data_IF_495431483462
#
_entry.id   IF_495431483462
#
_cell.length_a   1.000
_cell.length_b   1.000
_cell.length_c   1.000
_cell.angle_alpha   90.00
_cell.angle_beta   90.00
_cell.angle_gamma   90.00
#
_symmetry.space_group_name_H-M   'P 1'
#
loop_
_entity.id
_entity.type
_entity.pdbx_description
1 polymer ?
#
# COMPACT_ATOMS: atom_id res chain seq x y z
N UNK A 1 10.43 5.42 2.12
CA UNK A 1 11.00 5.85 0.74
C UNK A 1 10.14 4.75 -0.38
N UNK A 2 8.97 4.94 -1.70
CA UNK A 2 8.47 4.63 -2.25
C UNK A 2 8.79 4.65 -3.77
N UNK A 3 9.32 3.35 -4.20
CA UNK A 3 9.92 3.28 -5.52
C UNK A 3 8.75 3.77 -6.54
N UNK A 4 9.42 4.28 -7.28
CA UNK A 4 7.72 4.89 -8.10
C UNK A 4 8.04 3.88 -9.49
N UNK A 5 7.19 3.20 -9.32
CA UNK A 5 7.02 2.36 -10.99
C UNK A 5 6.09 2.86 -12.05
N UNK A 6 7.30 3.81 -12.80
CA UNK A 6 7.23 4.02 -13.99
C UNK A 6 6.52 3.52 -15.05
N UNK A 7 5.61 2.92 -15.23
CA UNK A 7 5.30 1.50 -16.40
C UNK A 7 5.62 2.99 -17.31
N UNK A 8 6.62 2.71 -18.32
CA UNK A 8 7.07 3.21 -19.38
C UNK A 8 6.22 2.09 -20.43
N UNK A 9 4.96 2.21 -21.14
CA UNK A 9 4.61 1.69 -21.92
C UNK A 9 4.93 1.95 -22.87
N UNK A 10 5.45 1.24 -23.73
CA UNK A 10 5.97 1.13 -24.85
C UNK A 10 4.86 1.25 -26.22
N UNK A 11 4.82 1.74 -27.06
CA UNK A 11 3.66 2.44 -27.42
C UNK A 11 3.50 1.34 -29.20
N UNK A 12 4.52 0.09 -29.56
CA UNK A 12 3.87 -0.48 -30.53
C UNK A 12 3.62 -2.27 -30.02
N UNK A 13 2.14 -2.01 -30.14
CA UNK A 13 1.11 -3.27 -30.16
C UNK A 13 -0.21 -2.85 -30.01
N UNK A 14 -0.60 -1.60 -30.57
CA UNK A 14 -1.81 -1.36 -30.86
C UNK A 14 -2.44 -2.61 -32.36
N UNK A 15 -2.29 -3.75 -31.80
CA UNK A 15 -3.23 -4.58 -32.91
C UNK A 15 -4.70 -4.33 -32.63
N UNK A 16 -5.43 -3.69 -33.98
CA UNK A 16 -6.53 -3.32 -33.70
C UNK A 16 -7.46 -4.23 -33.38
N UNK A 17 -8.15 -4.82 -32.24
CA UNK A 17 -9.69 -5.19 -32.46
C UNK A 17 -10.52 -4.31 -32.29
N UNK A 18 -11.18 -5.02 -33.57
CA UNK A 18 -12.71 -4.37 -34.03
C UNK A 18 -13.83 -5.17 -33.12
N UNK A 19 -13.99 -3.96 -32.33
CA UNK A 19 -15.37 -4.25 -31.26
C UNK A 19 -16.39 -4.62 -32.56
N UNK A 20 -17.12 -5.90 -32.93
CA UNK A 20 -18.30 -6.45 -33.60
C UNK A 20 -19.11 -5.89 -33.19
N UNK A 21 -19.67 -4.88 -32.57
CA UNK A 21 -21.49 -5.05 -31.39
C UNK A 21 -22.47 -5.10 -32.53
N UNK A 22 -22.77 -6.37 -32.63
CA UNK A 22 -24.25 -6.51 -32.88
C UNK A 22 -25.35 -6.52 -31.62
N UNK A 23 -26.17 -5.22 -31.68
CA UNK A 23 -26.98 -5.54 -30.45
C UNK A 23 -28.09 -6.26 -30.46
N UNK A 24 -28.37 -7.56 -30.11
CA UNK A 24 -29.16 -8.44 -29.52
C UNK A 24 -29.61 -7.71 -28.52
N UNK A 25 -30.97 -7.39 -28.99
CA UNK A 25 -31.59 -7.29 -27.76
C UNK A 25 -32.58 -8.86 -27.14
N UNK A 26 -31.56 -9.15 -25.57
CA UNK A 26 -32.37 -10.08 -25.29
C UNK A 26 -33.01 -9.47 -24.40
N UNK A 27 -34.57 -10.26 -24.78
CA UNK A 27 -35.84 -9.68 -23.81
C UNK A 27 -35.81 -10.77 -22.79
N UNK A 28 -35.69 -10.08 -21.19
CA UNK A 28 -35.23 -10.75 -20.10
C UNK A 28 -36.48 -11.06 -19.44
N UNK A 29 -37.02 -12.06 -19.84
CA UNK A 29 -38.26 -12.92 -19.04
C UNK A 29 -38.05 -12.59 -17.47
N UNK A 30 -38.83 -12.08 -16.76
CA UNK A 30 -38.92 -11.87 -15.36
C UNK A 30 -39.50 -12.92 -14.63
N UNK A 31 -38.80 -13.62 -13.86
CA UNK A 31 -39.15 -14.74 -12.87
C UNK A 31 -37.80 -15.74 -12.81
N UNK A 32 -37.12 -15.26 -11.55
CA UNK A 32 -36.04 -16.16 -10.77
C UNK A 32 -35.63 -15.66 -9.34
N UNK A 33 -36.56 -14.97 -8.50
CA UNK A 33 -35.57 -14.52 -7.00
C UNK A 33 -34.47 -15.54 -6.25
N UNK A 34 -33.31 -15.50 -7.18
CA UNK A 34 -31.84 -15.48 -6.77
C UNK A 34 -32.09 -14.87 -5.68
N UNK A 35 -31.61 -16.03 -4.26
CA UNK A 35 -31.67 -15.32 -3.08
C UNK A 35 -29.95 -15.58 -3.14
N UNK A 36 -28.80 -14.74 -3.41
CA UNK A 36 -27.55 -14.92 -3.47
C UNK A 36 -27.31 -15.01 -1.96
N UNK A 37 -27.24 -16.62 -1.38
CA UNK A 37 -26.54 -16.87 -0.29
C UNK A 37 -24.71 -16.43 -0.82
N UNK A 38 -24.39 -15.20 -0.01
CA UNK A 38 -22.98 -15.08 0.44
C UNK A 38 -22.78 -16.49 1.19
N UNK A 39 -22.16 -17.41 0.66
CA UNK A 39 -21.05 -18.31 1.38
C UNK A 39 -20.09 -17.71 2.11
N UNK A 40 -20.15 -17.11 3.39
CA UNK A 40 -19.61 -17.12 4.41
C UNK A 40 -18.97 -18.53 4.84
N UNK A 41 -18.33 -19.21 4.17
CA UNK A 41 -17.62 -20.58 4.70
C UNK A 41 -15.99 -20.42 4.22
N UNK A 42 -15.63 -19.40 4.26
CA UNK A 42 -13.79 -19.51 4.74
C UNK A 42 -13.14 -19.90 5.78
N UNK A 43 -12.76 -20.66 6.20
CA UNK A 43 -11.91 -20.77 7.32
C UNK A 43 -11.07 -19.90 7.36
N UNK A 44 -11.35 -18.86 7.87
CA UNK A 44 -10.54 -17.88 8.10
C UNK A 44 -9.73 -18.02 9.63
N UNK A 45 -8.67 -18.92 9.03
CA UNK A 45 -7.63 -18.37 10.11
C UNK A 45 -7.42 -16.71 9.90
N UNK A 46 -7.75 -16.56 11.27
CA UNK A 46 -8.09 -14.73 11.34
C UNK A 46 -6.88 -14.69 11.05
N UNK A 47 -6.64 -13.74 10.52
CA UNK A 47 -5.26 -13.04 9.87
C UNK A 47 -5.16 -12.06 10.73
N UNK A 48 -4.37 -12.34 11.50
CA UNK A 48 -3.63 -11.21 12.78
C UNK A 48 -2.91 -10.07 12.07
N UNK A 49 -3.22 -9.08 12.35
CA UNK A 49 -2.34 -8.05 12.80
C UNK A 49 -1.03 -8.39 12.81
N UNK A 50 0.07 -8.15 11.50
CA UNK A 50 1.40 -8.60 11.99
C UNK A 50 2.22 -7.56 13.33
N UNK A 51 3.08 -7.80 13.89
CA UNK A 51 3.49 -7.37 14.78
C UNK A 51 4.83 -6.56 14.50
N UNK A 52 5.76 -6.86 13.77
CA UNK A 52 6.50 -6.80 12.78
C UNK A 52 6.52 -6.15 11.59
N UNK A 53 7.25 -4.50 10.81
CA UNK A 53 7.64 -3.87 9.71
C UNK A 53 8.80 -4.96 9.15
N UNK A 54 8.27 -5.45 7.79
CA UNK A 54 9.89 -5.83 6.83
C UNK A 54 10.52 -4.74 6.23
N UNK A 55 11.90 -5.37 6.24
CA UNK A 55 12.94 -3.80 6.03
C UNK A 55 13.37 -4.98 4.91
N UNK A 56 12.95 -4.46 3.31
CA UNK A 56 13.81 -5.24 1.86
C UNK A 56 14.88 -4.80 1.90
N UNK A 57 15.41 -3.86 2.57
CA UNK A 57 17.03 -3.58 2.58
C UNK A 57 18.10 -4.45 2.89
N UNK A 58 17.47 -5.38 4.04
CA UNK A 58 18.28 -6.31 3.93
C UNK A 58 18.74 -7.60 3.93
N UNK A 59 17.61 -7.79 2.70
CA UNK A 59 17.88 -8.89 1.57
C UNK A 59 18.70 -8.64 0.25
N UNK A 60 18.36 -7.81 0.08
CA UNK A 60 19.12 -7.18 -1.31
C UNK A 60 19.97 -7.26 -1.77
N UNK A 61 20.95 -7.86 -2.57
CA UNK A 61 22.07 -8.16 -3.48
C UNK A 61 23.04 -7.22 -3.17
N UNK A 62 22.28 -5.81 -3.89
CA UNK A 62 22.89 -4.41 -3.99
C UNK A 62 22.58 -3.68 -2.83
N UNK A 63 22.86 -3.14 -2.22
CA UNK A 63 22.43 -1.77 -1.34
C UNK A 63 22.00 -0.92 -2.40
N UNK A 64 20.72 -0.04 -2.11
CA UNK A 64 20.05 1.09 -2.71
C UNK A 64 22.25 2.22 -2.17
N UNK A 65 22.14 3.19 -3.46
CA UNK A 65 23.30 4.24 -2.39
C UNK A 65 22.89 4.80 -1.71
N UNK A 66 23.44 5.64 -0.96
CA UNK A 66 23.16 6.39 0.24
C UNK A 66 22.20 8.02 -0.68
N UNK A 67 21.63 8.26 0.08
CA UNK A 67 21.09 9.63 -0.10
C UNK A 67 22.12 10.52 -0.26
N UNK A 68 22.64 11.41 -0.80
CA UNK A 68 23.67 12.30 -1.41
C UNK A 68 22.50 13.97 -0.75
N UNK A 69 23.69 14.29 0.28
CA UNK A 69 23.12 15.86 0.33
C UNK A 69 23.22 16.83 -0.99
N UNK A 70 22.01 17.73 -0.86
CA UNK A 70 21.96 18.54 -2.27
C UNK A 70 22.92 19.78 -2.45
N UNK A 71 23.74 20.25 -1.29
CA UNK A 71 24.71 21.10 -1.68
C UNK A 71 26.25 20.41 -1.68
N UNK A 72 26.86 19.13 -0.97
CA UNK A 72 27.85 18.81 -1.06
C UNK A 72 27.80 17.58 -1.69
N UNK A 73 27.00 17.07 -2.19
CA UNK A 73 26.46 15.70 -2.84
C UNK A 73 27.51 14.71 -2.43
N UNK A 74 27.43 14.99 -0.75
CA UNK A 74 28.55 14.00 -0.42
C UNK A 74 27.08 13.13 0.48
N UNK A 75 27.58 11.97 0.85
CA UNK A 75 26.67 11.25 1.45
C UNK A 75 26.15 11.94 2.56
N UNK A 76 24.42 11.62 2.80
CA UNK A 76 24.12 12.56 4.09
C UNK A 76 24.23 11.68 5.18
N UNK A 77 24.69 12.75 6.35
CA UNK A 77 24.81 12.23 7.72
C UNK A 77 23.37 12.24 8.53
N UNK A 78 22.78 11.35 9.33
CA UNK A 78 22.20 11.71 10.28
C UNK A 78 21.71 12.76 10.99
N UNK A 79 22.97 13.64 11.16
CA UNK A 79 23.25 15.04 12.01
C UNK A 79 22.14 16.12 10.73
N UNK A 80 22.23 15.72 9.34
CA UNK A 80 21.93 16.52 8.34
C UNK A 80 20.24 16.48 8.23
N UNK A 81 19.72 15.34 8.50
CA UNK A 81 18.03 14.80 8.97
C UNK A 81 17.79 15.13 10.02
N UNK A 82 18.51 15.45 11.19
CA UNK A 82 17.83 16.09 12.39
C UNK A 82 16.67 17.21 12.61
N UNK A 83 16.91 18.11 11.85
CA UNK A 83 15.87 19.37 11.64
C UNK A 83 14.62 18.86 10.87
N UNK A 84 14.71 17.92 10.28
CA UNK A 84 13.65 17.45 9.53
C UNK A 84 12.73 16.50 10.14
N UNK A 85 13.50 15.56 10.93
CA UNK A 85 12.69 14.31 11.42
C UNK A 85 13.02 13.72 12.60
N UNK A 86 12.47 13.05 13.67
CA UNK A 86 12.48 12.63 14.69
C UNK A 86 13.72 11.80 14.53
N UNK A 87 14.56 11.00 15.87
CA UNK A 87 15.36 10.86 15.95
C UNK A 87 15.22 9.59 15.09
N UNK A 88 14.15 8.48 15.75
CA UNK A 88 14.10 7.40 15.51
C UNK A 88 13.52 7.09 13.95
N UNK A 89 12.37 7.89 13.36
CA UNK A 89 12.67 7.90 11.98
C UNK A 89 13.66 7.65 11.38
N UNK A 90 14.72 8.66 11.58
CA UNK A 90 16.28 8.36 10.37
C UNK A 90 16.90 7.40 11.30
N UNK A 91 16.68 6.59 12.65
CA UNK A 91 17.52 5.66 12.26
C UNK A 91 16.59 4.16 12.10
N UNK A 92 15.56 4.45 11.24
CA UNK A 92 14.60 3.26 10.78
C UNK A 92 15.20 3.29 8.85
N UNK A 93 15.32 4.70 8.71
CA UNK A 93 15.48 4.70 7.58
C UNK A 93 17.23 4.08 7.06
N UNK A 94 18.22 4.38 8.33
CA UNK A 94 19.47 4.12 8.15
C UNK A 94 19.46 2.36 8.38
N UNK A 95 18.40 2.16 8.70
CA UNK A 95 18.53 0.34 9.47
C UNK A 95 18.45 -0.19 8.73
N UNK A 96 19.47 -1.65 8.54
CA UNK A 96 19.86 -2.52 7.89
C UNK A 96 19.30 -4.27 8.68
N UNK A 97 18.41 -4.25 9.68
CA UNK A 97 17.57 -4.73 10.61
C UNK A 97 16.41 -5.32 9.08
N UNK A 98 16.05 -7.16 9.44
CA UNK A 98 15.19 -7.58 8.45
C UNK A 98 13.99 -7.31 9.25
N UNK A 99 13.77 -6.88 10.19
CA UNK A 99 11.74 -7.09 11.45
C UNK A 99 12.12 -5.90 12.03
N UNK A 100 11.38 -4.82 11.94
CA UNK A 100 11.53 -3.47 12.89
C UNK A 100 9.65 -4.18 13.72
N UNK A 101 9.84 -3.90 15.14
CA UNK A 101 9.29 -3.99 15.91
C UNK A 101 8.19 -3.28 15.73
N UNK A 102 6.91 -3.05 15.49
CA UNK A 102 5.54 -2.03 15.44
C UNK A 102 5.41 -1.71 16.97
N UNK A 103 5.45 -0.33 17.43
CA UNK A 103 4.99 -0.04 18.94
C UNK A 103 3.60 -0.70 19.38
N UNK A 104 3.12 -0.94 19.98
CA UNK A 104 1.71 -1.48 20.87
C UNK A 104 0.51 -0.25 20.56
N UNK A 105 1.24 0.70 21.25
CA UNK A 105 0.02 1.81 20.47
C UNK A 105 -0.53 2.28 19.07
N UNK A 106 0.85 1.44 18.07
CA UNK A 106 0.58 1.78 16.64
C UNK A 106 -0.15 0.51 16.11
N UNK A 107 -0.02 0.13 17.04
CA UNK A 107 -1.06 -1.63 17.12
C UNK A 107 -2.29 -1.48 17.16
N UNK A 108 -2.35 -0.58 18.25
CA UNK A 108 -3.95 -0.39 18.77
C UNK A 108 -4.50 0.33 17.85
N UNK A 109 -3.87 1.05 17.11
CA UNK A 109 -4.53 1.97 15.60
C UNK A 109 -4.93 1.67 14.97
N UNK A 110 -3.80 0.39 14.54
CA UNK A 110 -4.16 -0.52 13.07
C UNK A 110 -5.47 -0.83 13.15
N UNK A 111 -5.48 -1.67 14.54
CA UNK A 111 -7.18 -2.85 14.54
C UNK A 111 -8.08 -1.75 14.39
N UNK A 112 -8.23 -0.29 14.41
CA UNK A 112 -9.29 -0.07 14.00
C UNK A 112 -9.43 -0.55 12.60
N UNK A 113 -8.92 -0.51 11.69
CA UNK A 113 -8.83 -1.03 9.98
C UNK A 113 -8.12 -1.98 9.35
N UNK A 114 -7.34 -2.55 10.39
CA UNK A 114 -6.39 -3.97 9.74
C UNK A 114 -6.78 -4.94 10.29
N UNK A 115 -6.82 -6.11 10.10
CA UNK A 115 -6.37 -6.46 8.39
C UNK A 115 -7.32 -6.27 7.20
N UNK A 116 -6.77 -5.85 6.63
CA UNK A 116 -7.70 -5.62 5.33
C UNK A 116 -8.01 -6.60 4.36
N UNK A 117 -9.00 -6.94 3.69
CA UNK A 117 -9.19 -8.00 3.21
C UNK A 117 -8.69 -7.99 1.89
N UNK A 118 -8.04 -9.38 1.49
CA UNK A 118 -8.05 -9.90 0.60
C UNK A 118 -8.59 -10.65 -0.40
N UNK A 119 -9.13 -9.81 -1.66
CA UNK A 119 -10.26 -10.00 -2.71
C UNK A 119 -9.74 -10.50 -3.77
N UNK A 120 -10.99 -12.26 -4.27
CA UNK A 120 -10.41 -12.47 -5.72
C UNK A 120 -11.52 -12.15 -6.39
N UNK A 121 -11.06 -11.57 -7.60
CA UNK A 121 -11.65 -10.96 -8.63
C UNK A 121 -12.27 -11.85 -9.47
N UNK A 122 -12.98 -12.99 -9.46
CA UNK A 122 -13.71 -13.79 -10.35
C UNK A 122 -14.98 -13.59 -11.19
N UNK A 123 -15.12 -12.27 -11.09
CA UNK A 123 -15.32 -11.79 -12.52
C UNK A 123 -14.60 -11.42 -13.45
N UNK A 124 -13.63 -10.47 -13.35
CA UNK A 124 -12.27 -9.96 -13.82
C UNK A 124 -11.94 -11.26 -14.53
N UNK A 125 -11.80 -12.52 -13.64
CA UNK A 125 -10.96 -13.68 -14.24
C UNK A 125 -11.55 -13.87 -15.30
N UNK A 126 -13.06 -14.22 -14.98
CA UNK A 126 -13.98 -14.40 -16.45
C UNK A 126 -13.84 -13.61 -17.47
N UNK A 127 -13.97 -12.50 -17.39
CA UNK A 127 -14.14 -11.44 -18.53
C UNK A 127 -12.69 -11.52 -19.64
N UNK A 128 -11.76 -11.82 -18.66
CA UNK A 128 -9.94 -11.85 -19.26
C UNK A 128 -9.82 -13.16 -19.83
N UNK A 129 -11.30 -14.41 -19.43
CA UNK A 129 -10.79 -15.79 -19.80
C UNK A 129 -9.51 -16.03 -19.51
N UNK A 130 -8.93 -15.83 -18.22
CA UNK A 130 -7.57 -16.40 -17.92
C UNK A 130 -8.07 -17.44 -17.07
N UNK A 131 -6.78 -18.45 -17.33
CA UNK A 131 -6.74 -19.58 -15.58
C UNK A 131 -5.69 -19.08 -14.79
N UNK A 132 -5.34 -17.72 -14.93
CA UNK A 132 -5.01 -17.12 -13.29
C UNK A 132 -5.85 -17.00 -12.33
N UNK A 133 -5.35 -17.12 -11.39
CA UNK A 133 -6.03 -16.92 -10.23
C UNK A 133 -6.24 -15.59 -10.02
N UNK A 134 -6.79 -14.29 -10.07
CA UNK A 134 -6.28 -12.88 -9.51
C UNK A 134 -6.62 -12.46 -8.31
N UNK A 135 -6.12 -11.81 -7.67
CA UNK A 135 -5.93 -11.35 -6.12
C UNK A 135 -5.67 -9.80 -5.97
N UNK A 136 -6.60 -9.17 -5.04
CA UNK A 136 -6.51 -7.65 -5.08
C UNK A 136 -6.31 -7.77 -3.10
N UNK A 137 -5.46 -6.35 -2.83
CA UNK A 137 -5.55 -6.38 -1.54
C UNK A 137 -5.99 -5.17 -1.19
N UNK A 138 -6.97 -4.82 -0.29
CA UNK A 138 -8.28 -3.61 -0.50
C UNK A 138 -7.44 -3.27 0.47
N UNK A 139 -6.83 -2.44 0.13
CA UNK A 139 -6.43 -1.20 1.50
C UNK A 139 -7.80 -0.08 1.34
N UNK A 140 -8.52 0.23 0.69
CA UNK A 140 -9.23 1.00 0.88
C UNK A 140 -10.29 1.24 1.76
N UNK A 141 -10.05 0.16 2.75
CA UNK A 141 -10.93 0.26 4.11
C UNK A 141 -10.39 0.84 5.27
N UNK A 142 -9.45 1.61 5.05
CA UNK A 142 -9.14 2.59 6.24
C UNK A 142 -10.07 3.98 6.53
N UNK A 143 -10.11 4.70 7.16
CA UNK A 143 -10.58 5.51 7.39
C UNK A 143 -10.28 6.76 6.19
N UNK A 144 -9.08 6.69 5.95
CA UNK A 144 -9.11 7.49 5.13
C UNK A 144 -9.00 7.17 3.30
N UNK A 145 -9.89 5.92 3.51
CA UNK A 145 -9.83 5.13 2.07
C UNK A 145 -8.62 4.63 1.27
N UNK A 146 -7.01 4.65 1.62
CA UNK A 146 -6.32 3.95 0.92
C UNK A 146 -5.38 3.81 2.27
N UNK A 147 -3.80 3.17 1.37
CA UNK A 147 -2.59 2.88 2.47
C UNK A 147 -2.14 3.84 2.67
N UNK A 148 -2.45 4.65 3.18
CA UNK A 148 -1.42 5.65 3.34
C UNK A 148 -1.49 5.97 4.67
N UNK A 149 -2.62 6.08 5.98
CA UNK A 149 -2.35 5.86 7.59
C UNK A 149 -1.39 4.75 7.62
N UNK A 150 -0.83 3.60 6.85
CA UNK A 150 -0.35 2.89 7.32
C UNK A 150 1.46 3.30 7.92
N UNK A 151 1.46 4.56 6.88
CA UNK A 151 2.81 5.11 7.13
C UNK A 151 2.57 6.87 8.13
N UNK A 152 1.51 7.18 8.07
CA UNK A 152 0.89 8.57 8.71
C UNK A 152 1.13 8.39 10.35
N UNK A 153 0.43 6.97 10.53
CA UNK A 153 0.15 6.91 12.34
C UNK A 153 1.58 6.47 12.70
N UNK A 154 2.16 5.82 12.14
CA UNK A 154 3.73 5.86 13.23
C UNK A 154 4.71 6.89 12.99
N UNK A 155 4.21 7.41 11.36
CA UNK A 155 5.26 8.86 11.63
C UNK A 155 4.91 10.07 13.09
N UNK A 156 3.47 9.93 12.79
CA UNK A 156 2.80 11.00 13.96
C UNK A 156 2.98 10.78 15.38
N UNK A 157 2.80 9.19 15.65
CA UNK A 157 3.25 8.57 16.57
C UNK A 157 4.98 9.17 17.77
N UNK A 158 5.78 8.94 16.30
CA UNK A 158 7.12 8.93 16.79
C UNK A 158 7.13 10.74 16.73
N UNK A 159 6.77 11.48 16.19
CA UNK A 159 6.68 12.87 16.19
C UNK A 159 6.16 13.31 17.77
N UNK A 160 4.98 12.79 18.27
CA UNK A 160 4.19 12.82 19.15
C UNK A 160 5.41 12.70 20.58
N UNK A 161 6.03 10.87 20.10
CA UNK A 161 6.98 11.03 21.70
C UNK A 161 8.54 11.67 21.73
N UNK A 162 8.92 12.44 20.32
CA UNK A 162 9.94 13.51 20.47
C UNK A 162 9.03 14.59 21.14
N UNK A 163 8.34 15.18 21.36
CA UNK A 163 7.35 16.43 22.05
C UNK A 163 7.30 17.14 20.83
N UNK A 164 7.14 16.79 19.41
CA UNK A 164 6.64 17.34 18.24
C UNK A 164 5.23 17.57 18.70
N UNK A 165 4.60 18.73 18.68
CA UNK A 165 2.99 19.68 18.56
C UNK A 165 2.69 19.10 16.79
N UNK A 166 3.34 19.69 16.43
CA UNK A 166 2.64 20.12 14.58
C UNK A 166 3.81 19.18 13.65
N UNK A 167 2.81 18.83 12.82
CA UNK A 167 3.71 18.13 12.08
C UNK A 167 3.15 18.90 10.34
N UNK A 168 4.30 18.85 9.50
CA UNK A 168 3.30 19.83 8.13
C UNK A 168 4.19 18.71 7.09
N UNK A 169 3.38 18.44 6.02
CA UNK A 169 3.58 18.09 4.81
C UNK A 169 3.08 18.07 3.42
N UNK A 170 3.31 17.88 2.92
CA UNK A 170 2.89 18.23 1.20
C UNK A 170 1.80 17.82 1.08
N UNK A 171 0.75 17.65 0.03
CA UNK A 171 0.01 16.78 -0.43
C UNK A 171 -0.70 17.23 -1.98
N UNK A 172 -0.25 16.54 -2.95
CA UNK A 172 -0.76 16.69 -4.35
C UNK A 172 -2.30 16.69 -4.03
N UNK A 173 -3.22 15.17 -3.82
CA UNK A 173 -4.28 15.02 -3.97
C UNK A 173 -4.75 15.00 -2.51
N UNK A 174 -5.72 15.59 -2.18
CA UNK A 174 -6.06 14.96 -0.72
C UNK A 174 -6.13 14.22 -0.23
N UNK A 175 -5.53 13.37 0.64
CA UNK A 175 -4.81 12.40 1.32
C UNK A 175 -3.35 11.74 0.83
N UNK A 176 -2.98 12.53 -0.11
CA UNK A 176 -1.46 12.25 -0.70
C UNK A 176 -0.66 12.15 0.47
N UNK A 177 -0.41 12.09 1.62
CA UNK A 177 1.00 12.27 2.42
C UNK A 177 2.02 11.46 2.37
N UNK A 178 2.98 12.26 1.80
CA UNK A 178 4.12 11.80 1.40
C UNK A 178 5.15 12.44 2.25
N UNK A 179 5.38 11.60 3.12
CA UNK A 179 6.88 11.54 4.14
C UNK A 179 7.52 9.65 4.31
#
# INVERSE_FOLDING_TARGET
MAIQATIIADPQCFGSFVLKTRPRHLRLSNGGRVRARASLNADLKAVGIPHQWYNLVADLSVKPPPPLHPKTFEPVKPEDLSPLFPDELIKQEASTEKFIDIPEEVLDIYSLWRPTPLIRAKRLEKLLNTPARIYYKYEGVSPAGSHKPNTAVPQAFYNAQQGIKNVVTETGVAGSCFL
#
